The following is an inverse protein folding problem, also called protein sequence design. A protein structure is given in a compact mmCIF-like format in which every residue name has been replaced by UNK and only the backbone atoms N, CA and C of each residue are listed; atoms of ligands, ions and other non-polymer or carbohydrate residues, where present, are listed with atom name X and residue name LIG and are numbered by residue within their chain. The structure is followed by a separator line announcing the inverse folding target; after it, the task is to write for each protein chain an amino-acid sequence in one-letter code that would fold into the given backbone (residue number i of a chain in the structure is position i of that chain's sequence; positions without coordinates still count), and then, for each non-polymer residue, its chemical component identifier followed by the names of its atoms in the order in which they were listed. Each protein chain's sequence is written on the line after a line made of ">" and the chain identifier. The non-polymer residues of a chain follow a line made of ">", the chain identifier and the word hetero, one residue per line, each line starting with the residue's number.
data_IF_550953656283
#
_entry.id   IF_550953656283
#
_cell.length_a   1.000
_cell.length_b   1.000
_cell.length_c   1.000
_cell.angle_alpha   90.00
_cell.angle_beta   90.00
_cell.angle_gamma   90.00
#
_symmetry.space_group_name_H-M   'P 1'
#
loop_
_entity.id
_entity.type
_entity.pdbx_description
1 polymer ?
#
# COMPACT_ATOMS: atom_id res chain seq x y z
N UNK A 1 -4.99 23.16 7.93
CA UNK A 1 -5.43 21.68 7.32
C UNK A 1 -5.14 20.89 8.41
N UNK A 2 -3.93 20.95 9.11
CA UNK A 2 -3.70 19.82 9.78
C UNK A 2 -4.31 19.77 11.19
N UNK A 3 -4.60 20.63 11.38
CA UNK A 3 -6.01 21.01 12.88
C UNK A 3 -7.03 20.65 11.90
N UNK A 4 -7.19 20.97 11.21
CA UNK A 4 -9.02 20.48 10.72
C UNK A 4 -9.08 19.16 10.91
N UNK A 5 -8.25 18.13 10.10
CA UNK A 5 -7.88 17.07 9.97
C UNK A 5 -7.73 16.36 11.66
N UNK A 6 -6.79 16.64 12.36
CA UNK A 6 -6.73 16.48 13.90
C UNK A 6 -8.51 16.59 15.01
N UNK A 7 -8.42 17.28 14.77
CA UNK A 7 -9.82 17.71 15.52
C UNK A 7 -10.91 16.88 14.99
N UNK A 8 -10.98 16.36 13.98
CA UNK A 8 -11.78 15.25 13.83
C UNK A 8 -11.41 14.17 13.95
N UNK A 9 -9.85 13.68 14.33
CA UNK A 9 -9.49 12.55 15.14
C UNK A 9 -10.00 12.57 16.41
N UNK A 10 -9.46 13.92 16.88
CA UNK A 10 -9.88 14.07 18.75
C UNK A 10 -11.55 13.93 18.78
N UNK A 11 -12.23 14.33 17.69
CA UNK A 11 -13.86 13.96 17.84
C UNK A 11 -14.43 12.29 18.05
N UNK A 12 -13.25 11.62 17.61
CA UNK A 12 -13.69 9.85 17.48
C UNK A 12 -14.77 9.90 15.96
N UNK A 13 -14.63 10.70 15.01
CA UNK A 13 -15.22 10.51 13.83
C UNK A 13 -14.57 9.69 12.75
N UNK A 14 -13.34 9.89 12.98
CA UNK A 14 -12.24 8.49 12.31
C UNK A 14 -11.30 8.27 13.71
N UNK A 15 -11.11 6.93 12.76
CA UNK A 15 -9.90 5.99 13.76
C UNK A 15 -8.62 6.54 12.99
N UNK A 16 -8.05 6.51 12.14
CA UNK A 16 -7.44 6.87 10.97
C UNK A 16 -7.90 7.75 9.81
N UNK A 17 -6.44 9.24 9.58
CA UNK A 17 -6.91 10.01 8.31
C UNK A 17 -5.90 10.10 7.51
N UNK A 18 -5.61 9.71 6.51
CA UNK A 18 -4.27 9.84 5.36
C UNK A 18 -4.44 11.30 4.87
N UNK A 19 -3.25 12.13 5.08
CA UNK A 19 -3.22 13.52 4.65
C UNK A 19 -2.87 13.39 3.45
N UNK A 20 -3.01 13.93 1.98
CA UNK A 20 -2.21 13.88 1.28
C UNK A 20 -1.97 15.48 0.67
N UNK A 21 -1.00 15.65 -0.05
CA UNK A 21 -0.82 17.06 -0.83
C UNK A 21 0.17 16.65 -2.19
N UNK A 22 -0.16 17.69 -3.12
CA UNK A 22 0.10 17.52 -4.23
C UNK A 22 1.24 18.91 -4.08
N UNK A 23 2.43 18.65 -4.87
CA UNK A 23 3.25 20.42 -4.82
C UNK A 23 3.86 20.29 -6.45
N UNK A 24 4.00 21.44 -6.73
CA UNK A 24 4.76 21.96 -8.05
C UNK A 24 6.05 21.86 -8.40
N UNK A 25 6.94 21.07 -8.88
CA UNK A 25 8.21 21.46 -9.29
C UNK A 25 8.19 22.09 -10.50
N UNK A 26 8.72 23.24 -10.29
CA UNK A 26 9.33 23.92 -12.05
C UNK A 26 10.49 23.72 -11.71
N UNK A 27 11.01 23.28 -12.49
CA UNK A 27 12.96 22.96 -13.17
C UNK A 27 13.16 23.16 -14.31
N UNK A 28 13.91 23.82 -15.31
CA UNK A 28 14.45 24.47 -16.18
C UNK A 28 15.05 22.49 -16.58
N UNK A 29 15.73 21.78 -15.75
CA UNK A 29 16.27 20.99 -15.54
C UNK A 29 14.57 19.53 -16.22
N UNK A 30 13.68 19.89 -15.63
CA UNK A 30 12.53 18.85 -16.21
C UNK A 30 11.66 19.04 -17.71
N UNK A 31 12.31 20.18 -18.06
CA UNK A 31 11.79 20.31 -19.31
C UNK A 31 12.10 19.52 -20.27
N UNK A 32 13.17 18.76 -20.49
CA UNK A 32 13.36 17.43 -21.10
C UNK A 32 13.68 16.38 -20.63
N UNK A 33 12.99 15.86 -19.71
CA UNK A 33 12.71 14.50 -19.20
C UNK A 33 11.24 13.75 -20.20
N UNK A 34 12.00 12.94 -20.70
CA UNK A 34 10.49 12.05 -21.54
C UNK A 34 10.48 11.17 -20.11
N UNK A 35 8.99 10.93 -20.13
CA UNK A 35 8.16 10.09 -19.12
C UNK A 35 8.63 8.71 -19.18
N UNK A 36 9.01 8.20 -20.76
CA UNK A 36 8.98 6.79 -21.00
C UNK A 36 10.55 6.34 -20.44
N UNK A 37 11.61 7.55 -20.61
CA UNK A 37 13.48 7.51 -19.92
C UNK A 37 13.05 7.44 -18.14
N UNK A 38 12.27 8.14 -17.78
CA UNK A 38 12.03 7.76 -16.25
C UNK A 38 11.29 6.00 -15.71
N UNK A 39 10.42 6.17 -16.37
CA UNK A 39 9.82 4.67 -16.35
C UNK A 39 10.75 3.72 -16.43
N UNK A 40 11.54 3.83 -17.71
CA UNK A 40 12.86 2.82 -17.77
C UNK A 40 13.74 2.81 -16.63
N UNK A 41 14.26 4.49 -15.90
CA UNK A 41 15.14 4.35 -14.64
C UNK A 41 14.55 3.83 -13.34
N UNK A 42 13.10 4.06 -13.45
CA UNK A 42 12.87 3.78 -12.35
C UNK A 42 12.04 2.05 -11.94
N UNK A 43 12.14 1.14 -13.39
CA UNK A 43 12.21 -0.51 -13.51
C UNK A 43 13.95 -0.71 -12.80
N UNK A 44 14.71 -0.19 -13.72
CA UNK A 44 16.02 -0.57 -13.10
C UNK A 44 16.62 -0.04 -11.91
N UNK A 45 15.76 0.87 -11.36
CA UNK A 45 16.20 1.58 -9.56
C UNK A 45 15.87 0.39 -8.76
N UNK A 46 14.37 -0.03 -9.21
CA UNK A 46 12.75 -0.42 -8.10
C UNK A 46 12.62 -2.45 -8.68
N UNK A 47 13.59 -3.29 -9.14
CA UNK A 47 13.17 -4.24 -9.57
C UNK A 47 12.12 -4.94 -8.64
N UNK A 48 11.90 -4.54 -7.53
CA UNK A 48 11.10 -5.25 -7.07
C UNK A 48 9.72 -4.84 -6.41
N UNK A 49 9.25 -3.51 -7.02
CA UNK A 49 7.90 -2.63 -7.22
C UNK A 49 7.69 -3.15 -8.31
N UNK A 50 6.31 -2.76 -8.13
CA UNK A 50 5.47 -2.74 -9.76
C UNK A 50 5.12 -1.32 -10.24
N UNK A 51 6.27 -1.02 -11.40
CA UNK A 51 6.26 0.06 -11.47
C UNK A 51 4.97 0.16 -12.85
N UNK A 52 4.43 1.89 -13.04
CA UNK A 52 3.13 2.05 -14.13
C UNK A 52 3.45 3.27 -14.45
N UNK A 53 3.41 3.40 -16.03
CA UNK A 53 3.43 4.56 -16.56
C UNK A 53 1.99 4.87 -17.16
N UNK A 54 1.45 5.28 -16.64
CA UNK A 54 -0.17 5.14 -17.48
C UNK A 54 -0.34 7.42 -17.67
N UNK A 55 -1.14 7.27 -19.23
CA UNK A 55 -1.41 8.19 -19.50
C UNK A 55 -2.68 8.46 -20.18
N UNK A 56 -3.53 9.38 -19.74
CA UNK A 56 -5.12 9.55 -20.16
C UNK A 56 -5.31 11.33 -20.45
N UNK A 57 -6.69 11.36 -21.09
CA UNK A 57 -6.74 13.00 -21.77
C UNK A 57 -7.38 13.19 -20.46
N UNK A 58 -7.78 13.10 -19.57
CA UNK A 58 -8.34 13.47 -18.35
C UNK A 58 -7.34 13.74 -17.46
N UNK A 59 -6.28 13.30 -16.70
CA UNK A 59 -5.58 13.37 -15.53
C UNK A 59 -4.51 13.63 -15.87
N UNK A 60 -3.68 13.42 -17.53
CA UNK A 60 -2.39 13.29 -17.63
C UNK A 60 -1.55 11.98 -17.26
N UNK A 61 -0.23 12.61 -17.67
CA UNK A 61 0.75 11.40 -17.21
C UNK A 61 1.36 10.92 -15.91
N UNK A 62 1.38 9.78 -15.56
CA UNK A 62 1.10 9.35 -14.09
C UNK A 62 2.46 8.35 -14.04
N UNK A 63 3.59 8.70 -13.41
CA UNK A 63 4.65 7.73 -13.04
C UNK A 63 4.47 6.91 -11.64
N UNK A 64 4.45 5.25 -11.48
CA UNK A 64 4.03 5.19 -10.27
C UNK A 64 4.74 4.10 -9.97
N UNK A 65 4.95 4.03 -8.61
CA UNK A 65 6.11 2.89 -8.20
C UNK A 65 5.35 2.73 -6.69
N UNK A 66 5.21 0.88 -6.43
CA UNK A 66 4.36 0.76 -5.90
C UNK A 66 4.96 -0.83 -5.01
N UNK A 67 5.36 -0.77 -3.81
CA UNK A 67 5.46 -2.34 -3.31
C UNK A 67 4.27 -3.16 -3.33
N UNK A 68 3.04 -2.98 -2.56
CA UNK A 68 1.74 -2.93 -1.96
C UNK A 68 1.38 -4.00 -3.35
N UNK A 69 0.64 -5.36 -2.90
CA UNK A 69 -0.25 -5.61 -4.06
C UNK A 69 -1.68 -5.81 -3.28
N UNK A 70 -2.59 -4.72 -3.99
CA UNK A 70 -3.92 -5.07 -3.89
C UNK A 70 -4.53 -5.98 -3.94
N UNK A 71 -4.46 -6.69 -5.00
CA UNK A 71 -4.79 -7.82 -5.33
C UNK A 71 -4.39 -9.09 -6.62
N UNK A 72 -3.78 -9.90 -6.44
CA UNK A 72 -3.20 -10.69 -7.47
C UNK A 72 -3.48 -12.02 -6.99
N UNK A 73 -4.18 -12.74 -8.12
CA UNK A 73 -4.57 -13.96 -8.07
C UNK A 73 -4.47 -14.53 -10.12
N UNK A 74 -4.75 -16.22 -9.66
CA UNK A 74 -5.20 -16.93 -10.70
C UNK A 74 -6.73 -18.20 -10.95
N UNK A 75 -7.49 -18.14 -11.23
CA UNK A 75 -8.48 -18.78 -10.70
C UNK A 75 -9.53 -18.43 -9.65
N UNK A 76 -9.67 -19.13 -8.68
CA UNK A 76 -10.51 -18.89 -7.44
C UNK A 76 -9.34 -18.60 -6.61
N UNK A 77 -7.84 -18.58 -6.86
CA UNK A 77 -6.77 -18.27 -5.72
C UNK A 77 -5.90 -16.94 -5.42
N UNK A 78 -6.34 -16.11 -4.79
CA UNK A 78 -6.20 -14.59 -4.75
C UNK A 78 -5.20 -14.69 -3.19
N UNK A 79 -4.41 -13.64 -3.34
CA UNK A 79 -3.41 -13.22 -2.14
C UNK A 79 -3.29 -11.16 -2.56
N UNK A 80 -3.28 -10.98 -1.24
CA UNK A 80 -3.39 -9.39 -1.07
C UNK A 80 -2.62 -9.38 0.53
N UNK A 81 -2.09 -8.01 0.37
CA UNK A 81 -1.37 -7.54 1.82
C UNK A 81 -1.70 -6.61 2.79
N UNK A 82 -1.34 -6.37 3.83
CA UNK A 82 -1.49 -5.42 4.56
C UNK A 82 -0.03 -4.71 4.41
N UNK A 83 0.53 -3.67 3.78
CA UNK A 83 1.50 -2.94 4.16
C UNK A 83 1.58 -1.35 4.75
N UNK A 84 1.55 -1.19 5.91
CA UNK A 84 1.70 0.34 6.49
C UNK A 84 2.80 0.47 7.66
N UNK A 85 2.93 1.56 8.05
CA UNK A 85 3.98 1.71 9.09
C UNK A 85 5.27 1.87 8.52
N UNK A 86 6.27 2.51 8.18
CA UNK A 86 6.89 3.15 7.66
C UNK A 86 8.29 3.86 8.16
N UNK A 87 9.57 3.10 8.37
CA UNK A 87 10.70 3.63 8.83
C UNK A 87 12.36 3.54 7.87
N UNK A 88 13.04 4.48 8.16
CA UNK A 88 14.05 4.25 7.09
C UNK A 88 15.08 3.20 7.60
N UNK A 89 15.41 2.45 6.36
CA UNK A 89 16.02 1.50 6.51
C UNK A 89 17.59 1.81 6.31
N UNK A 90 18.37 1.30 7.65
CA UNK A 90 19.89 1.74 6.75
C UNK A 90 20.46 1.24 5.45
N UNK A 91 20.83 2.16 5.46
CA UNK A 91 22.33 2.06 3.73
C UNK A 91 22.59 1.13 3.85
N UNK A 92 22.83 0.14 4.43
CA UNK A 92 23.64 -1.19 4.50
C UNK A 92 22.85 -2.54 4.48
N UNK A 93 21.42 -2.45 4.59
CA UNK A 93 20.18 -3.46 4.86
C UNK A 93 20.32 -3.95 3.01
N UNK A 94 20.37 -5.14 3.33
CA UNK A 94 20.16 -5.92 1.92
C UNK A 94 18.59 -6.65 1.81
N UNK A 95 17.76 -6.17 0.96
CA UNK A 95 16.83 -6.25 0.23
C UNK A 95 16.74 -8.01 -0.04
N UNK A 96 15.98 -8.21 1.35
CA UNK A 96 15.21 -9.76 0.96
C UNK A 96 14.26 -9.99 1.13
N UNK A 97 13.80 -11.09 0.52
CA UNK A 97 11.77 -11.82 0.72
C UNK A 97 12.08 -12.49 2.01
N UNK A 98 13.12 -12.31 2.66
CA UNK A 98 12.86 -12.68 4.28
C UNK A 98 12.27 -11.45 5.10
N UNK A 99 11.31 -12.28 5.98
CA UNK A 99 11.22 -11.28 7.59
C UNK A 99 12.09 -10.42 7.57
N UNK A 100 12.88 -9.42 8.36
CA UNK A 100 14.13 -8.83 8.77
C UNK A 100 13.48 -8.75 10.32
N UNK A 101 14.63 -9.74 11.11
CA UNK A 101 14.14 -9.43 12.80
C UNK A 101 15.36 -8.51 13.28
N UNK A 102 14.84 -8.28 14.39
CA UNK A 102 15.52 -7.29 15.13
C UNK A 102 15.03 -5.53 14.65
N UNK A 103 13.94 -5.15 14.27
CA UNK A 103 13.76 -4.37 13.96
C UNK A 103 12.56 -3.14 15.12
N UNK A 104 12.83 -2.67 15.56
CA UNK A 104 12.16 -2.13 16.63
C UNK A 104 10.97 -1.32 16.14
N UNK A 105 9.61 -1.43 16.22
CA UNK A 105 8.41 -0.42 16.16
C UNK A 105 7.71 0.30 17.11
N UNK A 106 7.53 1.85 16.69
CA UNK A 106 6.94 2.26 17.51
C UNK A 106 5.00 1.82 17.68
N UNK A 107 5.02 2.14 18.73
CA UNK A 107 2.98 1.45 19.48
C UNK A 107 2.45 2.13 18.04
N UNK A 108 2.51 3.26 16.81
CA UNK A 108 1.83 4.17 16.55
C UNK A 108 2.32 3.11 14.90
N UNK A 109 2.85 2.77 14.44
CA UNK A 109 3.03 2.42 13.47
C UNK A 109 2.87 0.96 13.35
N UNK A 110 2.76 -0.06 14.88
CA UNK A 110 1.99 -1.40 14.53
C UNK A 110 0.30 -1.44 15.11
N UNK A 111 -0.07 -0.12 15.78
CA UNK A 111 -1.63 0.30 15.34
C UNK A 111 -2.15 0.68 13.90
N UNK A 112 -1.18 1.40 12.99
CA UNK A 112 -1.35 2.07 11.91
C UNK A 112 -1.22 0.70 11.09
N UNK A 113 -0.36 -0.60 11.35
CA UNK A 113 -0.40 -1.70 10.43
C UNK A 113 -1.71 -2.43 11.05
N UNK A 114 -1.89 -2.80 12.45
CA UNK A 114 -3.47 -3.65 12.49
C UNK A 114 -4.65 -2.93 11.76
N UNK A 115 -4.82 -1.83 11.58
CA UNK A 115 -5.69 -1.31 11.14
C UNK A 115 -6.45 -1.36 10.01
N UNK A 116 -5.26 -1.36 8.79
CA UNK A 116 -5.07 -1.93 7.67
C UNK A 116 -5.03 -3.51 7.74
N UNK A 117 -4.59 -4.22 8.66
CA UNK A 117 -5.06 -5.95 8.45
C UNK A 117 -6.64 -6.37 8.67
N UNK A 118 -6.85 -5.68 9.79
CA UNK A 118 -8.27 -5.99 10.37
C UNK A 118 -9.14 -5.83 9.20
N UNK A 119 -8.99 -4.23 8.55
CA UNK A 119 -10.00 -4.21 7.43
C UNK A 119 -9.96 -5.56 6.32
N UNK A 120 -8.70 -5.99 5.73
CA UNK A 120 -8.61 -6.38 4.75
C UNK A 120 -8.86 -7.84 5.37
N UNK A 121 -8.89 -7.89 6.18
CA UNK A 121 -9.27 -9.28 7.05
C UNK A 121 -10.83 -9.76 6.98
N UNK A 122 -11.25 -8.56 7.93
CA UNK A 122 -13.15 -8.56 7.46
C UNK A 122 -13.42 -8.56 5.66
N UNK A 123 -12.75 -7.73 4.80
CA UNK A 123 -13.53 -7.99 3.65
C UNK A 123 -13.40 -9.42 2.99
N UNK A 124 -12.35 -10.28 3.23
CA UNK A 124 -12.03 -11.44 2.75
C UNK A 124 -12.68 -12.47 3.75
N UNK A 125 -13.19 -12.25 4.91
CA UNK A 125 -13.98 -12.97 5.47
C UNK A 125 -15.46 -13.03 4.64
N UNK A 126 -15.86 -12.00 4.24
CA UNK A 126 -17.08 -12.09 3.41
C UNK A 126 -17.16 -12.82 2.29
N UNK A 127 -15.97 -13.20 1.90
CA UNK A 127 -16.17 -13.61 0.80
C UNK A 127 -15.31 -15.28 0.60
N UNK A 128 -14.69 -15.16 1.92
CA UNK A 128 -13.60 -16.33 1.40
C UNK A 128 -14.11 -17.44 3.36
N UNK A 129 -14.40 -18.38 3.45
CA UNK A 129 -14.49 -19.24 3.80
C UNK A 129 -12.88 -19.94 4.95
N UNK A 130 -11.76 -19.52 3.56
CA UNK A 130 -10.42 -20.61 3.65
C UNK A 130 -9.63 -19.16 3.26
N UNK A 131 -8.84 -19.01 3.99
CA UNK A 131 -8.15 -18.48 3.69
C UNK A 131 -6.62 -18.10 4.84
N UNK A 132 -5.61 -17.75 4.89
CA UNK A 132 -4.13 -17.82 5.51
C UNK A 132 -3.72 -16.38 5.82
N UNK A 133 -3.47 -15.90 7.23
CA UNK A 133 -3.08 -14.80 7.26
C UNK A 133 -1.23 -15.14 7.99
N UNK A 134 -0.53 -14.51 7.20
CA UNK A 134 0.59 -14.47 7.88
C UNK A 134 1.59 -12.68 8.09
N UNK A 135 2.06 -13.08 9.52
CA UNK A 135 2.10 -11.52 9.72
C UNK A 135 1.61 -10.85 11.10
N UNK A 136 1.97 -10.01 11.58
CA UNK A 136 2.82 -8.46 10.98
C UNK A 136 4.27 -9.49 11.01
N UNK A 137 5.29 -8.89 10.13
CA UNK A 137 6.55 -8.50 10.07
C UNK A 137 6.77 -7.68 9.64
N UNK A 138 8.49 -7.64 9.96
CA UNK A 138 9.08 -6.20 8.68
C UNK A 138 9.93 -6.70 7.42
N UNK A 139 9.39 -6.08 6.40
CA UNK A 139 10.30 -6.07 4.94
C UNK A 139 10.32 -5.03 4.83
N UNK A 140 11.44 -4.72 3.70
CA UNK A 140 12.03 -4.01 3.17
C UNK A 140 11.43 -3.34 1.61
N UNK A 141 11.18 -2.52 0.75
CA UNK A 141 10.70 -2.01 0.29
C UNK A 141 11.84 -0.38 -0.23
N UNK A 142 12.35 -0.67 -1.00
CA UNK A 142 13.09 0.62 -1.80
C UNK A 142 14.03 0.43 -0.52
N UNK A 143 14.38 1.59 0.22
CA UNK A 143 14.99 2.25 1.25
C UNK A 143 14.85 2.23 2.27
N UNK A 144 13.07 1.66 2.71
CA UNK A 144 12.10 1.72 3.82
C UNK A 144 11.90 0.45 4.56
N UNK A 145 12.07 0.52 5.28
CA UNK A 145 11.13 -0.44 6.33
C UNK A 145 9.32 -0.49 6.04
N UNK A 146 9.09 -1.46 6.30
CA UNK A 146 7.33 -1.47 6.64
C UNK A 146 7.11 -2.61 7.28
N UNK A 147 5.90 -2.96 7.92
CA UNK A 147 5.28 -3.94 8.34
C UNK A 147 4.26 -4.25 7.38
N UNK A 148 4.12 -5.94 7.17
CA UNK A 148 3.41 -6.25 5.92
C UNK A 148 2.66 -7.51 7.03
N UNK A 149 1.25 -8.09 6.63
CA UNK A 149 1.02 -9.00 6.71
C UNK A 149 0.28 -9.52 5.51
N UNK A 150 0.42 -10.74 4.89
CA UNK A 150 -0.09 -11.59 3.87
C UNK A 150 -1.17 -12.24 3.83
N UNK A 151 -1.99 -11.97 3.42
CA UNK A 151 -3.48 -12.95 3.21
C UNK A 151 -3.13 -13.95 1.95
N UNK A 152 -3.53 -15.05 2.15
CA UNK A 152 -3.79 -16.33 0.82
C UNK A 152 -5.22 -16.38 1.13
N UNK A 153 -5.94 -16.42 -0.10
CA UNK A 153 -7.90 -17.01 -0.04
C UNK A 153 -7.92 -17.56 -0.82
N UNK A 154 -9.47 -18.27 -0.47
CA UNK A 154 -10.06 -18.56 -2.23
C UNK A 154 -11.19 -18.56 -1.83
N UNK A 155 -11.53 -17.09 -3.35
CA UNK A 155 -12.99 -17.24 -3.07
C UNK A 155 -13.96 -18.44 -3.11
N UNK A 156 -15.02 -18.23 -2.53
CA UNK A 156 -16.24 -19.14 -2.61
C UNK A 156 -16.68 -19.13 -4.05
N UNK A 157 -17.14 -18.34 -4.71
CA UNK A 157 -17.54 -17.49 -6.23
C UNK A 157 -16.64 -16.51 -6.19
N UNK A 158 -16.04 -16.85 -7.34
CA UNK A 158 -15.54 -16.00 -8.66
C UNK A 158 -15.95 -15.16 -9.32
N UNK A 159 -17.44 -15.09 -9.10
CA UNK A 159 -17.98 -13.71 -9.99
C UNK A 159 -18.15 -12.57 -9.14
N UNK A 160 -17.94 -12.92 -7.66
CA UNK A 160 -17.61 -11.86 -6.77
C UNK A 160 -16.28 -11.07 -6.49
N UNK A 161 -15.38 -11.35 -7.43
CA UNK A 161 -14.17 -11.07 -7.90
C UNK A 161 -14.31 -9.54 -7.85
N UNK A 162 -15.05 -8.68 -8.55
CA UNK A 162 -15.30 -7.18 -8.86
C UNK A 162 -15.79 -6.30 -7.75
N UNK A 163 -16.59 -7.12 -6.77
CA UNK A 163 -17.83 -6.64 -5.30
C UNK A 163 -15.84 -7.03 -4.48
N UNK A 164 -14.89 -7.60 -4.64
CA UNK A 164 -14.41 -8.07 -3.71
C UNK A 164 -12.95 -6.59 -4.08
N UNK A 165 -12.93 -6.46 -5.36
CA UNK A 165 -11.75 -5.34 -5.74
C UNK A 165 -12.63 -3.95 -5.44
N UNK A 166 -13.74 -3.85 -5.21
CA UNK A 166 -14.32 -2.83 -4.59
C UNK A 166 -14.64 -2.36 -3.43
N UNK A 167 -14.47 -3.53 -2.35
CA UNK A 167 -14.20 -3.07 -1.00
C UNK A 167 -12.99 -3.10 -0.63
N UNK A 168 -12.13 -4.02 -1.49
CA UNK A 168 -10.75 -3.89 -0.64
C UNK A 168 -9.94 -2.34 -1.26
N UNK A 169 -10.39 -1.89 -2.13
CA UNK A 169 -10.10 0.05 -2.49
C UNK A 169 -10.81 0.86 -2.33
N UNK A 170 -10.40 2.23 -1.91
CA UNK A 170 -8.68 2.56 -1.32
C UNK A 170 -9.08 1.13 -0.06
N UNK A 171 -7.92 0.99 -0.10
CA UNK A 171 -7.46 0.15 1.70
C UNK A 171 -6.81 1.25 2.82
N UNK A 172 -7.24 1.05 3.70
CA UNK A 172 -6.94 2.44 4.91
C UNK A 172 -5.25 2.45 4.49
N UNK A 173 -4.46 1.82 4.20
CA UNK A 173 -3.34 2.25 4.08
C UNK A 173 -3.09 3.44 3.26
N UNK A 174 -4.31 3.76 2.35
CA UNK A 174 -4.00 4.91 1.55
C UNK A 174 -5.18 5.99 1.78
N UNK A 175 -6.40 5.63 2.90
CA UNK A 175 -7.27 6.45 3.16
C UNK A 175 -7.74 6.55 4.23
N UNK A 176 -8.69 6.89 4.73
CA UNK A 176 -9.16 7.00 6.67
C UNK A 176 -9.86 6.01 7.10
N UNK A 177 -9.98 5.56 8.50
CA UNK A 177 -11.12 5.07 8.90
C UNK A 177 -12.17 5.50 9.75
N UNK A 178 -13.20 6.05 9.70
CA UNK A 178 -14.12 4.73 8.41
C UNK A 178 -13.79 5.29 7.01
N UNK A 179 -13.98 4.26 5.77
CA UNK A 179 -13.88 5.10 4.40
C UNK A 179 -14.63 6.04 3.90
N UNK A 180 -15.54 6.15 4.50
CA UNK A 180 -16.85 7.15 4.09
C UNK A 180 -16.89 8.44 4.69
#
# INVERSE_FOLDING_TARGET
>A
DFETFHEQLEKGKFDKIVLARCSKMRSQACAHIQAKELFLKACQMYPRLFIALVSTTQSGTWLMATPEILLSGNGCEFKTMALAGTQPAPASTIVSDKPIEGVEWQKKDQMEQQYVTDYIEDVISEFSQHYTKKGPFTTMAAQLYHLRTDFLFRLDDIDCLGDVLDELFPTPAICGIPKE
#
